data_IF_714686185925
#
_entry.id   IF_714686185925
#
_cell.length_a   1.000
_cell.length_b   1.000
_cell.length_c   1.000
_cell.angle_alpha   90.00
_cell.angle_beta   90.00
_cell.angle_gamma   90.00
#
_symmetry.space_group_name_H-M   'P 1'
#
loop_
_entity.id
_entity.type
_entity.pdbx_description
1 polymer ?
#
# COMPACT_ATOMS: atom_id res chain seq x y z
N UNK A 1 4.50 -1.86 -30.10
CA UNK A 1 5.47 -1.98 -28.73
C UNK A 1 4.45 -2.30 -28.08
N UNK A 2 4.52 -3.42 -27.41
CA UNK A 2 3.29 -4.17 -26.06
C UNK A 2 3.67 -3.57 -25.11
N UNK A 3 3.17 -3.07 -24.26
CA UNK A 3 3.85 -2.28 -22.89
C UNK A 3 3.62 -3.08 -21.75
N UNK A 4 4.49 -3.10 -21.46
CA UNK A 4 4.71 -4.01 -20.15
C UNK A 4 4.09 -3.65 -18.62
N UNK A 5 4.57 -4.28 -17.95
CA UNK A 5 3.38 -4.02 -16.63
C UNK A 5 4.49 -2.57 -15.62
N UNK A 6 5.85 -2.58 -16.04
CA UNK A 6 6.44 -0.70 -15.79
C UNK A 6 5.94 0.32 -16.51
N UNK A 7 5.25 0.12 -17.78
CA UNK A 7 4.82 1.34 -18.28
C UNK A 7 3.30 1.45 -17.91
N UNK A 8 3.24 0.49 -16.77
CA UNK A 8 1.34 0.80 -16.67
C UNK A 8 1.73 1.75 -14.89
N UNK A 9 2.69 1.94 -14.45
CA UNK A 9 2.76 2.29 -13.51
C UNK A 9 2.20 3.51 -13.41
N UNK A 10 1.37 4.39 -11.68
CA UNK A 10 1.03 5.13 -11.89
C UNK A 10 2.20 6.42 -11.52
N UNK A 11 2.06 7.71 -11.72
CA UNK A 11 2.68 8.81 -10.75
C UNK A 11 3.30 8.54 -9.71
N UNK A 12 4.10 9.01 -8.75
CA UNK A 12 4.41 9.14 -7.73
C UNK A 12 3.70 9.84 -6.84
N UNK A 13 2.47 9.09 -5.88
CA UNK A 13 1.79 10.24 -5.03
C UNK A 13 1.98 10.09 -3.88
N UNK A 14 2.43 11.11 -3.16
CA UNK A 14 2.79 11.75 -2.37
C UNK A 14 2.19 12.03 -0.75
N UNK A 15 1.12 11.37 0.24
CA UNK A 15 0.56 11.31 0.76
C UNK A 15 0.86 11.17 2.51
N UNK A 16 0.29 12.39 3.38
CA UNK A 16 0.26 11.32 4.66
C UNK A 16 -0.50 11.58 5.46
N UNK A 17 -0.45 11.02 7.08
CA UNK A 17 -1.83 11.18 7.60
C UNK A 17 -2.79 11.86 7.65
N UNK A 18 -4.00 11.94 6.94
CA UNK A 18 -5.00 12.42 7.78
C UNK A 18 -5.30 13.49 6.23
N UNK A 19 -4.12 13.30 5.20
CA UNK A 19 -4.67 13.62 3.80
C UNK A 19 -6.17 13.07 3.14
N UNK A 20 -7.15 13.92 2.12
CA UNK A 20 -8.13 13.07 1.64
C UNK A 20 -7.81 12.47 0.71
N UNK A 21 -6.83 11.38 0.94
CA UNK A 21 -6.38 10.33 -0.09
C UNK A 21 -7.00 8.62 -0.40
N UNK A 22 -7.31 8.40 -1.56
CA UNK A 22 -7.95 7.05 -1.44
C UNK A 22 -7.01 6.24 -2.30
N UNK A 23 -6.23 5.54 -0.78
CA UNK A 23 -5.17 4.61 -0.89
C UNK A 23 -5.26 3.62 -2.01
N UNK A 24 -4.02 3.20 -2.93
CA UNK A 24 -4.79 2.36 -3.91
C UNK A 24 -4.87 0.72 -3.10
N UNK A 25 -5.42 -0.12 -4.83
CA UNK A 25 -5.91 -1.28 -4.28
C UNK A 25 -5.35 -2.12 -5.36
N UNK A 26 -5.34 -3.62 -5.04
CA UNK A 26 -5.22 -4.37 -6.24
C UNK A 26 -6.21 -5.53 -6.06
N UNK A 27 -6.46 -6.05 -7.28
CA UNK A 27 -7.28 -7.44 -7.35
C UNK A 27 -6.00 -8.92 -8.18
N UNK A 28 -6.83 -9.80 -8.14
CA UNK A 28 -6.07 -10.54 -8.35
C UNK A 28 -7.13 -11.70 -9.27
N UNK A 29 -8.25 -10.95 -9.26
CA UNK A 29 -9.58 -11.89 -9.77
C UNK A 29 -10.19 -12.71 -8.89
N UNK A 30 -9.00 -13.43 -7.97
CA UNK A 30 -9.81 -14.03 -6.47
C UNK A 30 -10.00 -12.77 -5.35
N UNK A 31 -9.59 -12.19 -5.52
CA UNK A 31 -9.98 -11.13 -4.54
C UNK A 31 -9.52 -9.86 -4.54
N UNK A 32 -9.71 -9.05 -3.52
CA UNK A 32 -9.10 -7.81 -3.38
C UNK A 32 -8.18 -7.18 -2.19
N UNK A 33 -7.42 -6.44 -2.37
CA UNK A 33 -6.88 -5.82 -1.28
C UNK A 33 -7.00 -3.74 -1.49
N UNK A 34 -6.76 -3.76 -0.31
CA UNK A 34 -6.24 -2.14 -0.49
C UNK A 34 -5.18 -1.83 0.38
N UNK A 35 -4.24 -0.71 0.11
CA UNK A 35 -3.12 0.21 1.01
C UNK A 35 -4.10 0.90 1.73
N UNK A 36 -2.90 1.14 2.68
CA UNK A 36 -3.43 2.44 3.89
C UNK A 36 -2.21 3.51 4.10
N UNK A 37 -2.25 4.68 4.48
CA UNK A 37 -1.44 5.40 4.81
C UNK A 37 -0.43 5.31 6.28
N UNK A 38 0.37 4.19 5.86
CA UNK A 38 1.16 3.41 6.61
C UNK A 38 2.00 2.40 5.45
N UNK A 39 3.33 2.04 5.66
CA UNK A 39 4.04 1.20 5.20
C UNK A 39 3.64 -0.12 4.88
N UNK A 40 3.12 -1.12 6.29
CA UNK A 40 2.85 -2.67 6.59
C UNK A 40 1.41 -2.59 6.23
N UNK A 41 0.61 -1.69 6.44
CA UNK A 41 -0.72 -1.74 6.60
C UNK A 41 -1.66 -2.20 5.22
N UNK A 42 -2.73 -3.19 5.27
CA UNK A 42 -3.61 -3.30 3.88
C UNK A 42 -4.88 -3.39 4.99
N UNK A 43 -5.94 -2.71 3.95
CA UNK A 43 -7.04 -2.94 4.48
C UNK A 43 -8.05 -3.44 3.52
N UNK A 44 -9.72 -3.76 4.02
CA UNK A 44 -10.65 -3.91 2.78
C UNK A 44 -10.89 -5.24 2.08
N UNK A 45 -9.99 -6.68 3.04
CA UNK A 45 -9.32 -7.71 2.36
C UNK A 45 -10.72 -8.38 2.31
N UNK A 46 -10.61 -8.76 0.90
CA UNK A 46 -12.19 -9.87 0.22
C UNK A 46 -11.90 -11.05 -0.52
N UNK A 47 -11.51 -11.65 0.08
CA UNK A 47 -11.28 -13.30 -0.87
C UNK A 47 -12.37 -14.36 -0.47
N UNK A 48 -13.27 -14.71 -1.17
CA UNK A 48 -14.37 -15.97 -1.11
C UNK A 48 -13.79 -16.80 -0.28
N UNK A 49 -14.74 -17.46 1.09
CA UNK A 49 -16.09 -17.02 1.16
C UNK A 49 -15.46 -16.05 2.24
N UNK A 50 -14.55 -15.13 2.81
CA UNK A 50 -14.43 -14.32 3.64
C UNK A 50 -14.04 -12.92 2.84
N UNK A 51 -14.92 -12.14 4.36
CA UNK A 51 -14.55 -10.56 3.71
C UNK A 51 -14.12 -9.87 4.93
N UNK A 52 -13.34 -8.91 4.63
CA UNK A 52 -13.06 -7.76 5.80
C UNK A 52 -13.79 -6.15 5.62
N UNK A 53 -14.36 -5.83 6.46
CA UNK A 53 -14.79 -4.84 6.30
C UNK A 53 -13.46 -2.99 6.35
N UNK A 54 -13.12 -2.55 6.12
CA UNK A 54 -12.02 -1.47 6.07
C UNK A 54 -11.81 -1.25 7.17
N UNK A 55 -11.20 -2.68 7.67
CA UNK A 55 -10.53 -2.82 8.91
C UNK A 55 -8.87 -2.85 8.67
N UNK A 56 -7.90 -1.87 9.25
CA UNK A 56 -6.44 -2.03 8.92
C UNK A 56 -5.50 -3.54 9.92
N UNK A 57 -5.34 -4.13 9.15
CA UNK A 57 -4.84 -5.56 9.59
C UNK A 57 -3.09 -5.11 10.54
N UNK A 58 -2.12 -4.04 10.09
CA UNK A 58 -1.03 -3.91 10.96
C UNK A 58 -0.79 -2.30 11.17
N UNK A 59 -0.12 -1.65 11.69
CA UNK A 59 0.90 -0.45 12.18
C UNK A 59 2.22 -0.75 11.98
N UNK A 60 3.23 0.32 11.54
CA UNK A 60 4.07 0.56 11.50
C UNK A 60 4.42 0.65 12.51
N UNK A 61 5.11 0.89 13.68
CA UNK A 61 6.04 1.35 15.18
C UNK A 61 7.56 1.50 14.49
N UNK A 62 8.25 2.56 15.00
CA UNK A 62 9.30 2.70 14.92
C UNK A 62 9.88 3.41 16.07
N UNK A 63 10.69 2.85 17.14
CA UNK A 63 11.59 3.57 18.08
C UNK A 63 9.97 3.81 19.25
N UNK A 64 9.02 2.85 19.12
CA UNK A 64 7.95 2.69 19.91
C UNK A 64 6.79 3.87 19.24
N UNK A 65 7.31 4.47 18.54
CA UNK A 65 5.95 5.36 17.97
C UNK A 65 5.42 4.90 16.51
N UNK A 66 3.98 5.15 16.31
CA UNK A 66 3.24 4.89 15.03
C UNK A 66 3.75 5.66 13.81
N UNK A 67 3.98 5.71 12.86
CA UNK A 67 4.80 5.77 11.96
C UNK A 67 4.00 7.03 11.60
N UNK A 68 2.82 6.70 11.08
CA UNK A 68 1.81 7.58 10.51
C UNK A 68 1.00 9.24 11.24
N UNK A 69 1.71 8.94 12.71
CA UNK A 69 1.65 10.50 13.71
C UNK A 69 2.68 10.72 13.13
N UNK A 70 3.70 10.50 13.38
CA UNK A 70 5.16 11.42 12.50
C UNK A 70 4.79 12.57 11.60
N UNK A 71 3.52 12.12 11.11
CA UNK A 71 3.44 13.77 10.15
C UNK A 71 4.04 13.09 9.07
N UNK A 72 5.13 12.12 8.46
CA UNK A 72 5.81 12.08 7.65
C UNK A 72 5.12 11.40 6.07
N UNK A 73 5.13 11.63 5.35
CA UNK A 73 4.73 11.36 4.09
C UNK A 73 5.21 9.67 3.67
N UNK A 74 4.31 9.29 2.88
CA UNK A 74 4.50 7.95 2.05
C UNK A 74 4.43 8.13 0.69
N UNK A 75 5.49 7.74 0.06
CA UNK A 75 5.15 7.64 -1.65
C UNK A 75 4.55 6.47 -1.63
N UNK A 76 3.58 6.73 -2.58
CA UNK A 76 2.94 5.20 -3.24
C UNK A 76 3.16 5.48 -5.21
N UNK A 77 3.61 3.99 -5.46
CA UNK A 77 3.51 3.93 -6.81
C UNK A 77 2.31 2.72 -6.83
N UNK A 78 1.33 2.76 -7.62
CA UNK A 78 0.35 1.75 -7.82
C UNK A 78 0.92 0.93 -9.45
N UNK A 79 1.28 -0.16 -9.77
CA UNK A 79 1.39 -1.39 -10.90
C UNK A 79 0.26 -2.02 -11.26
N UNK A 80 -0.19 -2.66 -12.07
CA UNK A 80 -1.29 -3.74 -11.78
C UNK A 80 -0.76 -4.77 -11.15
N UNK A 81 0.44 -5.24 -10.93
CA UNK A 81 0.66 -6.50 -10.02
C UNK A 81 0.71 -6.37 -8.98
N UNK A 82 1.34 -4.63 -8.74
CA UNK A 82 1.95 -4.76 -6.68
C UNK A 82 1.82 -3.36 -6.65
N UNK A 83 1.86 -2.45 -5.54
CA UNK A 83 1.78 -1.32 -5.05
C UNK A 83 3.22 -1.57 -3.99
N UNK A 84 4.22 -0.12 -4.68
CA UNK A 84 5.63 -0.03 -4.16
C UNK A 84 4.71 1.08 -2.73
N UNK A 85 5.65 1.62 -1.79
CA UNK A 85 5.59 2.58 -0.91
C UNK A 85 6.97 2.42 0.06
N UNK A 86 7.12 3.72 -0.28
CA UNK A 86 8.15 4.03 0.56
C UNK A 86 8.05 5.34 1.66
N UNK A 87 9.15 5.45 2.20
CA UNK A 87 9.57 6.69 3.34
C UNK A 87 10.66 6.89 3.67
N UNK A 88 11.20 7.87 4.03
CA UNK A 88 12.17 8.49 4.80
C UNK A 88 12.03 9.00 6.19
N UNK A 89 12.80 8.18 7.28
CA UNK A 89 12.41 8.64 8.30
C UNK A 89 13.83 8.75 9.06
N UNK A 90 14.03 9.63 10.32
CA UNK A 90 15.32 9.48 11.22
C UNK A 90 16.26 8.72 10.38
N UNK A 91 16.74 9.05 8.71
CA UNK A 91 17.64 8.47 8.42
C UNK A 91 17.79 7.28 7.72
N UNK A 92 16.50 6.75 8.34
CA UNK A 92 16.07 5.15 7.27
C UNK A 92 15.54 5.58 6.48
N UNK A 93 15.59 4.58 5.18
CA UNK A 93 14.59 4.69 4.06
C UNK A 93 13.94 3.54 3.85
N UNK A 94 12.65 3.47 4.00
CA UNK A 94 12.01 2.79 4.24
C UNK A 94 11.05 2.09 3.04
N UNK A 95 10.97 0.85 2.45
CA UNK A 95 10.17 0.23 1.45
C UNK A 95 9.29 -1.16 2.01
N UNK A 96 7.96 -1.22 1.00
CA UNK A 96 7.17 -2.03 1.12
C UNK A 96 6.73 -2.20 -0.23
N UNK A 97 6.45 -3.65 -0.63
CA UNK A 97 5.90 -3.92 -2.04
C UNK A 97 4.36 -4.56 -1.60
N UNK A 98 3.29 -4.00 -1.85
CA UNK A 98 2.67 -5.02 -1.83
C UNK A 98 2.07 -5.66 -2.94
N UNK A 99 1.40 -7.12 -3.04
CA UNK A 99 1.16 -7.71 -4.44
C UNK A 99 0.32 -8.90 -4.06
N UNK A 100 -0.58 -9.13 -5.14
CA UNK A 100 -1.34 -10.66 -4.64
C UNK A 100 -0.65 -11.38 -6.24
N UNK A 101 -0.26 -12.23 -5.46
CA UNK A 101 -0.23 -13.85 -6.43
C UNK A 101 -1.72 -14.16 -7.51
N UNK A 102 -0.97 -14.20 -8.54
CA UNK A 102 -1.89 -14.96 -9.42
C UNK A 102 -2.29 -16.37 -9.45
N UNK A 103 -0.95 -17.00 -9.33
CA UNK A 103 -1.12 -18.66 -9.02
C UNK A 103 -0.50 -18.96 -7.81
N UNK A 104 -0.76 -20.10 -7.42
CA UNK A 104 -0.18 -21.12 -6.06
C UNK A 104 1.15 -21.24 -5.79
#
# INVERSE_FOLDING_TARGET
MIPDVDFLKSSTMVHKFADFFNPPGLTNFFGVVHTEIDLTAISSLSFPPFSCASHRTAGLYIDGRYFPSTGKPISFIWYPDRIERSAEYNGLYLKSTTFMPVEK
#
